data_IF_124394388292
#
_entry.id   IF_124394388292
#
_cell.length_a   1.000
_cell.length_b   1.000
_cell.length_c   1.000
_cell.angle_alpha   90.00
_cell.angle_beta   90.00
_cell.angle_gamma   90.00
#
_symmetry.space_group_name_H-M   'P 1'
#
loop_
_entity.id
_entity.type
_entity.pdbx_description
1 polymer ?
#
# COMPACT_ATOMS: atom_id res chain seq x y z
N UNK A 1 -14.03 8.30 10.92
CA UNK A 1 -13.91 8.81 12.28
C UNK A 1 -14.23 9.52 12.48
N UNK A 2 -15.32 9.96 13.92
CA UNK A 2 -15.30 11.52 14.36
C UNK A 2 -13.86 11.93 14.88
N UNK A 3 -13.77 13.21 15.58
CA UNK A 3 -12.65 13.58 16.18
C UNK A 3 -12.45 13.51 17.20
N UNK A 4 -13.59 13.05 17.96
CA UNK A 4 -13.35 11.76 19.47
C UNK A 4 -13.15 10.74 19.07
N UNK A 5 -12.96 9.96 18.39
CA UNK A 5 -12.75 8.59 17.75
C UNK A 5 -11.35 8.67 17.34
N UNK A 6 -11.01 9.81 16.65
CA UNK A 6 -9.17 9.90 15.93
C UNK A 6 -8.38 10.23 17.18
N UNK A 7 -9.13 10.95 17.85
CA UNK A 7 -8.28 10.99 19.49
C UNK A 7 -8.21 9.92 20.21
N UNK A 8 -9.39 9.15 20.56
CA UNK A 8 -9.30 7.88 21.24
C UNK A 8 -8.21 6.89 20.46
N UNK A 9 -8.43 6.82 19.21
CA UNK A 9 -7.40 5.70 18.53
C UNK A 9 -6.07 6.21 18.67
N UNK A 10 -5.59 7.93 18.71
CA UNK A 10 -4.54 8.12 18.86
C UNK A 10 -4.11 7.94 20.03
N UNK A 11 -4.62 8.12 21.13
CA UNK A 11 -4.73 7.68 22.39
C UNK A 11 -3.58 6.23 22.74
N UNK A 12 -4.87 5.44 21.94
CA UNK A 12 -4.49 3.85 22.17
C UNK A 12 -2.87 3.51 21.65
N UNK A 13 -2.86 4.16 20.33
CA UNK A 13 -1.48 4.25 19.46
C UNK A 13 -0.37 4.70 20.67
N UNK A 14 -0.76 6.04 21.12
CA UNK A 14 0.24 6.07 21.80
C UNK A 14 1.09 5.54 23.26
N UNK A 15 0.03 4.96 23.82
CA UNK A 15 0.37 3.89 24.81
C UNK A 15 1.24 3.01 24.51
N UNK A 16 0.87 2.26 23.13
CA UNK A 16 1.32 1.72 22.86
C UNK A 16 2.72 1.78 22.46
N UNK A 17 3.17 3.28 21.49
CA UNK A 17 4.27 3.42 21.83
C UNK A 17 5.26 4.15 22.59
N UNK A 18 4.56 4.32 23.62
CA UNK A 18 5.33 4.46 25.10
C UNK A 18 6.00 2.99 25.61
N UNK A 19 5.24 2.13 25.78
CA UNK A 19 5.37 0.90 26.49
C UNK A 19 7.19 0.37 25.79
N UNK A 20 7.05 0.52 24.22
CA UNK A 20 8.16 -0.06 23.28
C UNK A 20 9.60 1.36 23.91
N UNK A 21 9.21 2.20 23.56
CA UNK A 21 10.18 3.32 24.08
C UNK A 21 10.76 3.75 25.45
N UNK A 22 9.93 3.46 26.55
CA UNK A 22 10.08 2.90 27.77
C UNK A 22 11.56 2.77 28.13
N UNK A 23 11.87 2.00 27.58
CA UNK A 23 13.37 1.33 27.80
C UNK A 23 14.31 1.85 26.76
N UNK A 24 14.33 3.21 26.31
CA UNK A 24 15.30 3.87 25.43
C UNK A 24 15.12 5.24 25.91
N UNK A 25 14.22 5.49 26.98
CA UNK A 25 14.12 7.07 27.29
C UNK A 25 15.13 7.42 28.42
N UNK A 26 16.15 8.92 28.16
CA UNK A 26 16.88 8.90 29.05
C UNK A 26 16.13 9.50 30.43
N UNK A 27 17.06 9.00 31.79
CA UNK A 27 16.33 10.23 32.80
C UNK A 27 16.53 11.57 32.61
N UNK A 28 17.06 12.44 31.95
CA UNK A 28 17.42 13.62 31.96
C UNK A 28 16.53 14.11 30.47
N UNK A 29 15.92 13.18 29.99
CA UNK A 29 15.11 13.64 28.64
C UNK A 29 13.46 14.82 29.23
N UNK A 30 13.46 16.16 28.74
CA UNK A 30 12.86 16.24 29.20
C UNK A 30 11.22 16.06 28.51
N UNK A 31 10.14 16.84 29.33
CA UNK A 31 8.60 15.99 29.41
C UNK A 31 8.11 16.85 27.76
N UNK A 32 8.60 17.70 27.46
CA UNK A 32 8.46 18.35 26.14
C UNK A 32 9.07 17.52 24.83
N UNK A 33 10.16 16.97 24.89
CA UNK A 33 11.59 16.00 24.36
C UNK A 33 10.36 14.89 23.84
N UNK A 34 9.84 14.79 24.92
CA UNK A 34 8.89 13.30 24.62
C UNK A 34 7.80 13.33 23.95
N UNK A 35 6.92 14.46 24.72
CA UNK A 35 6.02 15.02 24.10
C UNK A 35 6.27 14.74 22.22
N UNK A 36 7.12 16.00 22.03
CA UNK A 36 7.79 16.23 20.51
C UNK A 36 7.72 14.46 19.79
N UNK A 37 8.40 13.60 20.14
CA UNK A 37 8.67 12.46 20.12
C UNK A 37 7.52 11.78 19.90
N UNK A 38 6.82 12.01 20.91
CA UNK A 38 5.34 10.79 20.53
C UNK A 38 4.45 11.47 19.72
N UNK A 39 4.11 12.82 19.75
CA UNK A 39 3.59 13.70 18.45
C UNK A 39 4.18 12.87 17.19
N UNK A 40 5.51 13.12 16.54
CA UNK A 40 6.08 12.27 15.19
C UNK A 40 5.37 11.32 15.43
N UNK A 41 5.20 10.36 16.16
CA UNK A 41 4.88 8.31 16.18
C UNK A 41 3.35 8.97 15.57
N UNK A 42 2.48 9.26 16.38
CA UNK A 42 1.07 9.37 16.46
C UNK A 42 0.70 9.81 14.87
N UNK A 43 1.70 11.02 14.57
CA UNK A 43 1.18 11.50 13.18
C UNK A 43 1.63 10.21 12.05
N UNK A 44 3.15 9.35 12.06
CA UNK A 44 3.17 8.69 11.25
C UNK A 44 2.27 7.23 11.24
N UNK A 45 1.69 6.82 12.37
CA UNK A 45 0.91 5.69 12.63
C UNK A 45 -0.75 6.12 12.24
N UNK A 46 -1.49 7.23 12.81
CA UNK A 46 -2.76 7.40 12.66
C UNK A 46 -3.75 6.80 11.65
N UNK A 47 -2.95 6.48 10.10
CA UNK A 47 -4.07 6.00 9.30
C UNK A 47 -3.87 4.24 9.65
N UNK A 48 -3.00 3.72 10.55
CA UNK A 48 -3.01 2.10 10.85
C UNK A 48 -4.00 1.83 11.76
N UNK A 49 -4.89 0.52 11.43
CA UNK A 49 -5.51 -0.20 12.56
C UNK A 49 -4.25 -0.58 13.80
N UNK A 50 -5.00 -0.18 14.91
CA UNK A 50 -3.97 -0.60 16.49
C UNK A 50 -3.48 -1.92 16.40
N UNK A 51 -4.27 -2.82 16.07
CA UNK A 51 -3.84 -3.98 15.74
C UNK A 51 -2.70 -4.31 15.27
N UNK A 52 -2.56 -4.12 14.13
CA UNK A 52 -1.65 -3.64 13.18
C UNK A 52 -0.37 -3.03 13.41
N UNK A 53 -0.51 -1.73 14.25
CA UNK A 53 0.19 -1.27 15.01
C UNK A 53 1.18 -1.74 16.29
N UNK A 54 0.40 -2.81 16.99
CA UNK A 54 0.64 -3.04 18.52
C UNK A 54 1.75 -4.67 17.68
N UNK A 55 0.94 -5.31 16.41
CA UNK A 55 1.84 -5.86 16.18
C UNK A 55 3.24 -5.89 15.17
N UNK A 56 3.22 -4.78 14.80
CA UNK A 56 4.39 -4.37 14.21
C UNK A 56 5.17 -4.07 15.07
N UNK A 57 4.97 -3.14 16.41
CA UNK A 57 5.99 -2.86 17.34
C UNK A 57 6.87 -3.94 18.06
N UNK A 58 5.71 -4.96 18.36
CA UNK A 58 5.99 -5.95 19.31
C UNK A 58 6.88 -7.13 18.52
N UNK A 59 6.90 -7.13 16.90
CA UNK A 59 7.54 -8.31 15.69
C UNK A 59 8.89 -7.55 15.71
N UNK A 60 8.89 -6.37 15.82
CA UNK A 60 10.31 -5.23 15.48
C UNK A 60 11.35 -5.69 16.92
N UNK A 61 10.56 -5.30 17.55
CA UNK A 61 11.39 -5.53 19.33
C UNK A 61 11.99 -7.00 19.36
N UNK A 62 11.51 -8.06 19.17
CA UNK A 62 11.64 -9.15 19.13
C UNK A 62 12.76 -9.97 17.67
N UNK A 63 12.64 -8.84 16.59
CA UNK A 63 13.48 -9.10 15.38
C UNK A 63 15.08 -8.03 16.01
N UNK A 64 14.91 -7.07 16.82
CA UNK A 64 15.77 -6.35 16.96
C UNK A 64 15.90 -5.57 18.31
N UNK A 65 16.30 -6.45 18.56
CA UNK A 65 15.81 -6.86 21.08
C UNK A 65 17.47 -5.80 21.40
N UNK A 66 18.40 -5.30 20.29
CA UNK A 66 19.82 -4.37 21.01
C UNK A 66 19.31 -3.47 20.41
N UNK A 67 18.61 -2.57 19.65
CA UNK A 67 17.61 -1.32 18.66
C UNK A 67 16.65 -0.58 19.15
N UNK A 68 17.01 1.08 18.86
CA UNK A 68 15.80 1.50 19.59
C UNK A 68 15.52 2.03 18.05
N UNK A 69 13.59 1.66 17.89
CA UNK A 69 12.76 1.97 16.98
C UNK A 69 12.75 3.67 16.93
N UNK A 70 12.23 3.69 15.68
CA UNK A 70 11.59 4.85 14.64
C UNK A 70 10.33 4.36 14.21
N UNK A 71 9.52 5.55 13.85
CA UNK A 71 8.56 5.31 13.19
C UNK A 71 8.34 4.78 11.83
N UNK A 72 9.30 5.16 10.80
CA UNK A 72 10.02 4.64 9.91
C UNK A 72 9.89 3.26 9.73
N UNK A 73 10.78 2.19 10.80
CA UNK A 73 11.02 1.15 10.80
C UNK A 73 9.56 0.36 10.70
N UNK A 74 8.71 0.96 11.49
CA UNK A 74 7.42 0.31 11.65
C UNK A 74 6.24 0.75 10.50
N UNK A 75 6.45 1.74 9.90
CA UNK A 75 5.59 2.33 8.58
C UNK A 75 6.22 1.64 7.29
N UNK A 76 7.54 1.25 7.85
CA UNK A 76 7.83 -0.04 6.72
C UNK A 76 7.09 -0.89 6.62
N UNK A 77 7.30 -1.84 7.93
CA UNK A 77 6.74 -3.24 7.88
C UNK A 77 5.22 -3.30 7.96
N UNK A 78 4.70 -2.16 8.53
CA UNK A 78 3.09 -1.93 8.17
C UNK A 78 2.86 -2.05 6.49
N UNK A 79 3.43 -1.31 5.67
CA UNK A 79 3.39 -1.14 4.40
C UNK A 79 3.55 -2.29 3.54
N UNK A 80 4.70 -3.51 3.59
CA UNK A 80 5.07 -4.84 3.53
C UNK A 80 4.22 -5.70 3.94
N UNK A 81 3.66 -5.64 4.68
CA UNK A 81 2.69 -6.82 5.29
C UNK A 81 1.42 -6.25 4.72
N UNK A 82 0.54 -5.22 4.38
CA UNK A 82 -0.45 -4.59 3.24
C UNK A 82 -0.24 -4.99 2.09
N UNK A 83 1.07 -5.06 1.40
CA UNK A 83 0.92 -5.03 0.34
C UNK A 83 1.47 -6.72 0.22
N UNK A 84 1.65 -7.99 1.01
CA UNK A 84 1.80 -8.74 0.75
C UNK A 84 0.68 -9.63 0.57
N UNK A 85 -0.39 -9.03 1.64
CA UNK A 85 -2.02 -9.65 1.87
C UNK A 85 -2.74 -8.83 0.53
N UNK A 86 -2.46 -7.80 -0.37
CA UNK A 86 -3.31 -6.94 -1.17
C UNK A 86 -2.54 -7.91 -2.56
N UNK A 87 -1.58 -8.48 -2.74
CA UNK A 87 -0.83 -9.39 -3.40
C UNK A 87 -1.56 -10.60 -3.60
N UNK A 88 -1.57 -11.30 -2.09
CA UNK A 88 -2.54 -12.44 -1.91
C UNK A 88 -3.78 -12.55 -2.31
N UNK A 89 -4.49 -11.24 -1.74
CA UNK A 89 -5.81 -11.45 -2.44
C UNK A 89 -6.01 -11.23 -4.23
N UNK A 90 -5.42 -10.81 -5.02
CA UNK A 90 -5.06 -10.48 -6.12
C UNK A 90 -4.69 -11.38 -7.29
N UNK A 91 -3.78 -12.99 -6.48
CA UNK A 91 -3.59 -14.02 -6.74
C UNK A 91 -4.63 -15.07 -6.59
N UNK A 92 -5.53 -15.00 -5.57
CA UNK A 92 -6.75 -15.89 -5.70
C UNK A 92 -7.99 -15.52 -6.27
N UNK A 93 -8.08 -14.04 -7.08
CA UNK A 93 -9.06 -13.88 -8.12
C UNK A 93 -8.74 -14.71 -9.11
N UNK A 94 -9.72 -14.87 -9.98
CA UNK A 94 -9.96 -15.72 -11.10
C UNK A 94 -9.31 -15.10 -11.78
N UNK A 95 -8.15 -15.82 -12.61
CA UNK A 95 -7.89 -15.23 -13.73
C UNK A 95 -8.61 -14.69 -14.74
N UNK A 96 -8.43 -13.30 -15.43
CA UNK A 96 -9.51 -12.79 -16.29
C UNK A 96 -9.52 -14.27 -17.46
N UNK A 97 -10.77 -14.71 -18.05
CA UNK A 97 -10.68 -15.20 -19.24
C UNK A 97 -9.71 -14.58 -20.35
N UNK A 98 -8.79 -15.67 -20.62
CA UNK A 98 -8.10 -14.50 -21.92
C UNK A 98 -9.25 -14.31 -22.92
N UNK A 99 -8.94 -12.75 -23.14
CA UNK A 99 -9.49 -12.14 -23.95
C UNK A 99 -9.28 -12.51 -25.27
N UNK A 100 -10.91 -13.74 -25.48
CA UNK A 100 -11.21 -14.13 -26.58
C UNK A 100 -11.06 -13.19 -27.82
N UNK A 101 -10.41 -12.87 -28.78
CA UNK A 101 -10.27 -11.90 -29.97
C UNK A 101 -12.12 -11.75 -30.17
N UNK A 102 -12.70 -10.41 -30.42
CA UNK A 102 -14.10 -10.13 -30.23
C UNK A 102 -14.21 -10.16 -31.53
N UNK A 103 -13.01 -10.01 -32.59
CA UNK A 103 -13.00 -10.00 -33.58
C UNK A 103 -12.89 -10.94 -34.58
N UNK A 104 -14.20 -11.34 -34.91
CA UNK A 104 -13.60 -12.84 -36.06
C UNK A 104 -13.13 -12.00 -37.23
N UNK A 105 -12.54 -13.40 -38.08
CA UNK A 105 -11.65 -13.20 -39.51
C UNK A 105 -12.70 -12.21 -40.16
N UNK A 106 -13.53 -12.45 -40.17
CA UNK A 106 -14.89 -11.78 -41.00
C UNK A 106 -15.11 -10.56 -40.60
N UNK A 107 -15.35 -10.15 -39.20
CA UNK A 107 -15.33 -9.11 -38.85
C UNK A 107 -14.18 -7.94 -39.03
N UNK A 108 -12.93 -8.98 -39.18
CA UNK A 108 -11.63 -7.84 -39.25
C UNK A 108 -11.54 -7.07 -40.87
N UNK A 109 -11.94 -8.43 -41.81
CA UNK A 109 -11.74 -8.29 -43.46
C UNK A 109 -13.20 -6.99 -43.62
N UNK A 110 -14.32 -7.50 -42.62
CA UNK A 110 -15.17 -5.80 -43.14
C UNK A 110 -15.05 -4.66 -42.24
N UNK A 111 -14.41 -4.89 -41.04
CA UNK A 111 -13.79 -3.50 -40.56
C UNK A 111 -12.38 -2.71 -41.58
N UNK A 112 -11.69 -3.51 -41.99
CA UNK A 112 -10.67 -3.00 -43.37
C UNK A 112 -11.02 -2.61 -44.55
N UNK A 113 -12.31 -3.18 -44.89
CA UNK A 113 -13.57 -2.82 -45.78
C UNK A 113 -13.69 -1.52 -45.94
N UNK A 114 -14.22 -1.06 -44.47
CA UNK A 114 -15.02 0.32 -43.78
C UNK A 114 -14.02 1.05 -44.13
N UNK A 115 -12.58 0.61 -43.58
CA UNK A 115 -11.36 2.04 -43.35
C UNK A 115 -11.04 2.17 -44.95
N UNK A 116 -10.82 1.29 -45.23
CA UNK A 116 -10.65 1.70 -47.06
C UNK A 116 -11.55 2.76 -47.69
N UNK A 117 -12.90 2.26 -47.66
CA UNK A 117 -13.43 3.11 -48.40
C UNK A 117 -13.77 4.81 -47.31
N UNK A 118 -13.75 4.48 -46.01
CA UNK A 118 -13.80 6.16 -45.09
C UNK A 118 -12.79 6.48 -45.35
N UNK A 119 -11.52 5.98 -45.17
CA UNK A 119 -10.32 6.59 -44.95
C UNK A 119 -8.80 5.70 -46.29
N UNK A 120 -9.25 6.50 -47.89
CA UNK A 120 -8.26 5.51 -48.39
C UNK A 120 -6.90 5.79 -48.11
N UNK A 121 -6.56 7.14 -47.73
CA UNK A 121 -5.45 7.46 -47.70
C UNK A 121 -4.58 6.66 -46.67
N UNK A 122 -5.65 6.11 -45.13
CA UNK A 122 -4.66 5.12 -44.25
C UNK A 122 -4.99 3.56 -44.51
N UNK A 123 -5.84 3.29 -45.18
CA UNK A 123 -5.65 1.84 -46.10
C UNK A 123 -4.26 1.21 -46.74
N UNK A 124 -3.72 2.69 -47.34
CA UNK A 124 -2.54 2.51 -48.27
C UNK A 124 -1.23 2.50 -47.39
N UNK A 125 -1.30 2.60 -45.84
CA UNK A 125 -0.11 2.78 -45.08
C UNK A 125 0.01 1.38 -43.93
N UNK A 126 -1.32 0.40 -44.30
CA UNK A 126 -1.11 -0.52 -43.21
C UNK A 126 -0.05 -1.41 -44.06
N UNK A 127 0.78 -2.01 -42.67
CA UNK A 127 1.92 -2.84 -43.10
C UNK A 127 0.57 -4.18 -43.51
N UNK A 128 1.31 -5.56 -44.38
CA UNK A 128 0.62 -6.31 -44.73
C UNK A 128 1.29 -7.50 -43.24
N UNK A 129 0.34 -7.46 -42.21
CA UNK A 129 0.95 -8.47 -41.36
C UNK A 129 1.13 -10.02 -42.13
N UNK A 130 2.46 -10.19 -42.19
CA UNK A 130 2.56 -11.99 -42.38
C UNK A 130 2.67 -13.06 -41.29
N UNK A 131 1.90 -13.72 -41.44
CA UNK A 131 1.48 -14.86 -40.71
C UNK A 131 3.34 -15.39 -39.90
#
# INVERSE_FOLDING_TARGET
MTPQQCAEHRGRIGVEVRIILNGYWQPDESPEMQKAVLAHWLDALEDWPLDQVRGALIAWQMDNPNRRPNPGHIVQMLKKRRGEQYAQKLAALPKPAEAQPVVTEEARQRNLEVVSQLFPTIAKRMPEVKE
#
